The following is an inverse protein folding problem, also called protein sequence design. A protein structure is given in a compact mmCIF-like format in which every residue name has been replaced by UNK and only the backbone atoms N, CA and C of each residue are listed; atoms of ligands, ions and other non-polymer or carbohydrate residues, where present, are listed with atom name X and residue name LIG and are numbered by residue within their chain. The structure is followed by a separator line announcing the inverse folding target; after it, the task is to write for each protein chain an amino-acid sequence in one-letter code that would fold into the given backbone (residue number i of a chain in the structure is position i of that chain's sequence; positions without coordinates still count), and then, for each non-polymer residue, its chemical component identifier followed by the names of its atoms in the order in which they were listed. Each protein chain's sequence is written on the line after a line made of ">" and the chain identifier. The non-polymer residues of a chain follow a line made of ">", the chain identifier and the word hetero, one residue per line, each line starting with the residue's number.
data_IF_532818337929
#
_entry.id   IF_532818337929
#
_cell.length_a   1.000
_cell.length_b   1.000
_cell.length_c   1.000
_cell.angle_alpha   90.00
_cell.angle_beta   90.00
_cell.angle_gamma   90.00
#
_symmetry.space_group_name_H-M   'P 1'
#
loop_
_entity.id
_entity.type
_entity.pdbx_description
1 polymer ?
#
# COMPACT_ATOMS: atom_id res chain seq x y z
N UNK A 1 -8.17 7.60 5.64
CA UNK A 1 -6.76 6.96 6.01
C UNK A 1 -5.95 8.14 6.77
N UNK A 2 -5.45 8.90 5.87
CA UNK A 2 -4.25 9.91 5.78
C UNK A 2 -5.08 10.86 6.94
N UNK A 3 -6.50 11.10 7.28
CA UNK A 3 -6.99 12.00 8.15
C UNK A 3 -6.55 11.79 9.69
N UNK A 4 -6.05 10.49 10.23
CA UNK A 4 -5.89 10.08 11.30
C UNK A 4 -4.50 10.41 11.66
N UNK A 5 -3.57 10.79 10.98
CA UNK A 5 -2.54 10.84 10.36
C UNK A 5 -2.35 12.60 11.02
N UNK A 6 -2.77 13.45 10.29
CA UNK A 6 -2.89 14.33 10.80
C UNK A 6 -3.53 14.83 12.26
N UNK A 7 -4.01 13.78 13.20
CA UNK A 7 -3.83 14.20 14.49
C UNK A 7 -2.71 14.01 15.49
N UNK A 8 -1.56 13.13 14.52
CA UNK A 8 -0.66 13.10 15.48
C UNK A 8 0.30 14.59 15.74
N UNK A 9 -0.19 14.83 16.89
CA UNK A 9 0.90 16.40 17.34
C UNK A 9 2.69 16.34 17.01
N UNK A 10 3.15 15.24 17.33
CA UNK A 10 4.56 15.05 17.52
C UNK A 10 5.23 13.50 17.22
N UNK A 11 6.07 13.24 16.43
CA UNK A 11 7.09 11.79 16.49
C UNK A 11 6.31 10.89 15.37
N UNK A 12 5.31 11.63 14.75
CA UNK A 12 6.06 11.16 13.50
C UNK A 12 7.04 11.37 12.46
N UNK A 13 7.11 10.17 11.75
CA UNK A 13 8.20 10.68 10.86
C UNK A 13 7.53 10.03 9.41
N UNK A 14 8.15 10.61 8.32
CA UNK A 14 7.73 9.90 7.03
C UNK A 14 9.41 9.00 6.50
N UNK A 15 8.79 8.34 5.71
CA UNK A 15 10.11 7.35 5.32
C UNK A 15 11.11 7.75 4.45
N UNK A 16 11.02 9.25 4.61
CA UNK A 16 12.74 10.08 3.97
C UNK A 16 12.65 10.83 4.97
N UNK A 17 12.70 10.55 6.31
CA UNK A 17 13.20 11.49 7.37
C UNK A 17 14.39 10.39 8.39
N UNK A 18 14.44 9.26 7.50
CA UNK A 18 16.16 8.50 8.08
C UNK A 18 15.20 7.20 8.76
N UNK A 19 16.39 6.97 9.66
CA UNK A 19 16.34 5.83 10.31
C UNK A 19 14.83 5.54 11.32
N UNK A 20 14.48 6.82 11.45
CA UNK A 20 13.22 6.89 12.45
C UNK A 20 11.85 6.72 11.80
N UNK A 21 11.62 7.40 10.81
CA UNK A 21 11.02 6.99 9.46
C UNK A 21 10.54 5.52 8.50
N UNK A 22 11.57 4.39 8.66
CA UNK A 22 11.78 3.11 8.36
C UNK A 22 11.68 2.13 9.58
N UNK A 23 12.08 2.88 11.15
CA UNK A 23 11.30 1.84 12.17
C UNK A 23 10.19 2.21 12.10
N UNK A 24 9.31 3.47 11.67
CA UNK A 24 7.65 3.39 11.86
C UNK A 24 7.45 2.98 10.27
N UNK A 25 7.63 3.22 9.61
CA UNK A 25 7.10 2.44 8.74
C UNK A 25 6.90 0.81 8.48
N UNK A 26 8.12 0.20 8.71
CA UNK A 26 8.07 -1.28 9.07
C UNK A 26 7.05 -1.51 10.93
N UNK A 27 6.68 -1.19 11.46
CA UNK A 27 6.29 -0.91 12.92
C UNK A 27 4.64 -0.85 12.16
N UNK A 28 4.74 0.04 11.12
CA UNK A 28 3.19 0.21 10.85
C UNK A 28 2.55 -1.20 10.05
N UNK A 29 3.31 -1.56 9.02
CA UNK A 29 2.93 -3.06 8.71
C UNK A 29 2.93 -4.39 9.62
N UNK A 30 3.86 -3.93 10.60
CA UNK A 30 3.18 -4.97 11.76
C UNK A 30 2.29 -5.20 12.24
N UNK A 31 1.62 -3.62 12.56
CA UNK A 31 0.35 -2.81 13.06
C UNK A 31 -0.72 -3.53 12.40
N UNK A 32 -0.97 -3.32 11.00
CA UNK A 32 -1.60 -3.71 10.11
C UNK A 32 -1.74 -5.55 9.71
N UNK A 33 -0.73 -6.05 9.92
CA UNK A 33 -0.83 -7.40 9.84
C UNK A 33 -1.52 -7.91 10.96
N UNK A 34 -1.33 -7.57 12.32
CA UNK A 34 -1.66 -7.55 14.24
C UNK A 34 -3.39 -7.84 13.50
N UNK A 35 -3.71 -6.48 13.00
CA UNK A 35 -5.15 -6.12 12.64
C UNK A 35 -6.09 -6.79 11.77
N UNK A 36 -4.67 -7.17 10.78
CA UNK A 36 -5.64 -8.03 9.43
C UNK A 36 -5.51 -9.40 10.17
N UNK A 37 -4.97 -10.02 10.88
CA UNK A 37 -5.33 -11.35 11.83
C UNK A 37 -6.04 -11.66 12.59
N UNK A 38 -6.36 -10.45 13.49
CA UNK A 38 -8.04 -10.17 14.44
C UNK A 38 -8.88 -10.60 12.99
N UNK A 39 -9.15 -9.75 12.12
CA UNK A 39 -10.00 -9.81 11.15
C UNK A 39 -10.44 -11.72 10.43
N UNK A 40 -9.52 -11.80 10.37
CA UNK A 40 -9.06 -13.13 9.68
C UNK A 40 -10.06 -14.10 10.63
N UNK A 41 -9.27 -14.17 12.26
CA UNK A 41 -9.50 -14.80 12.63
C UNK A 41 -11.37 -14.89 13.05
N UNK A 42 -11.37 -13.80 12.80
CA UNK A 42 -13.36 -13.16 13.34
C UNK A 42 -14.33 -13.85 11.69
N UNK A 43 -13.35 -14.34 10.86
CA UNK A 43 -13.81 -14.79 9.62
C UNK A 43 -14.65 -14.16 8.71
N UNK A 44 -13.30 -12.92 8.77
CA UNK A 44 -13.84 -11.75 7.97
C UNK A 44 -12.68 -11.42 6.46
N UNK A 45 -12.84 -11.17 5.26
CA UNK A 45 -12.61 -10.78 4.18
C UNK A 45 -11.37 -9.62 4.47
N UNK A 46 -9.98 -9.82 4.23
CA UNK A 46 -9.26 -8.47 4.37
C UNK A 46 -8.74 -7.91 3.14
N UNK A 47 -8.90 -6.41 2.56
CA UNK A 47 -8.43 -6.18 1.91
C UNK A 47 -7.39 -5.00 2.63
N UNK A 48 -5.98 -5.00 2.33
CA UNK A 48 -5.17 -4.05 2.69
C UNK A 48 -4.04 -2.96 1.68
N UNK A 49 -4.87 -1.37 1.73
CA UNK A 49 -4.31 -1.08 1.09
C UNK A 49 -2.86 -0.09 1.38
N UNK A 50 -1.73 -0.54 0.76
CA UNK A 50 -0.51 0.12 1.49
C UNK A 50 0.60 0.41 0.53
N UNK A 51 1.52 1.38 1.01
CA UNK A 51 2.68 1.75 -0.11
C UNK A 51 3.61 0.79 0.25
N UNK A 52 3.64 -0.03 -0.20
CA UNK A 52 5.14 -1.19 0.23
C UNK A 52 6.24 -1.08 0.03
N UNK A 53 7.01 -1.19 0.10
CA UNK A 53 8.12 -2.17 -0.25
C UNK A 53 8.79 -3.20 -0.34
N UNK A 54 10.47 -3.70 -0.40
CA UNK A 54 10.59 -5.16 -0.22
C UNK A 54 11.10 -4.92 1.35
N UNK A 55 11.24 -4.13 1.98
CA UNK A 55 11.20 -4.62 3.62
C UNK A 55 9.70 -4.76 4.37
N UNK A 56 9.01 -3.94 4.08
CA UNK A 56 7.52 -4.02 4.41
C UNK A 56 6.58 -5.42 3.50
N UNK A 57 6.96 -5.31 2.96
CA UNK A 57 6.15 -6.22 2.16
C UNK A 57 6.48 -7.89 2.67
N UNK A 58 7.88 -7.79 3.02
CA UNK A 58 8.44 -8.98 3.87
C UNK A 58 7.81 -9.29 4.99
N UNK A 59 7.51 -8.18 5.23
CA UNK A 59 6.91 -8.25 7.02
C UNK A 59 5.30 -8.74 7.01
N UNK A 60 4.80 -8.59 5.87
CA UNK A 60 3.28 -9.04 5.22
C UNK A 60 3.40 -10.49 4.97
N UNK A 61 4.26 -11.27 4.33
CA UNK A 61 4.78 -12.61 3.75
C UNK A 61 5.01 -13.39 5.01
N UNK A 62 5.60 -12.98 5.77
CA UNK A 62 5.80 -13.26 7.31
C UNK A 62 4.84 -13.32 8.39
N UNK A 63 3.80 -12.50 8.15
CA UNK A 63 3.41 -12.14 9.40
C UNK A 63 1.43 -13.04 9.05
N UNK A 64 1.16 -13.17 7.66
CA UNK A 64 -0.17 -13.20 7.20
C UNK A 64 0.10 -14.60 6.46
N UNK A 65 -0.91 -15.89 6.67
CA UNK A 65 -0.84 -17.26 5.93
C UNK A 65 -1.72 -16.78 4.24
N UNK A 66 -0.88 -17.12 3.21
CA UNK A 66 -1.86 -17.35 2.02
C UNK A 66 -2.71 -15.88 1.51
N UNK A 67 -1.10 -15.15 1.82
CA UNK A 67 -1.45 -13.32 1.39
C UNK A 67 -1.39 -13.03 0.09
N UNK A 68 -2.55 -13.14 -0.71
CA UNK A 68 -2.44 -12.42 -2.31
C UNK A 68 -1.36 -10.95 -2.30
N UNK A 69 -0.65 -10.51 -2.92
CA UNK A 69 -0.05 -9.31 -3.17
C UNK A 69 -0.18 -8.80 -4.65
N UNK A 70 -0.88 -7.77 -4.43
CA UNK A 70 -1.16 -7.42 -6.01
C UNK A 70 -0.44 -6.20 -5.94
N UNK A 71 0.24 -5.66 -7.13
CA UNK A 71 0.62 -4.29 -7.34
C UNK A 71 -0.05 -3.41 -8.23
N UNK A 72 -0.68 -2.49 -7.66
CA UNK A 72 -1.90 -1.66 -8.48
C UNK A 72 -0.75 -0.93 -8.82
N UNK A 73 -0.44 -1.09 -10.70
CA UNK A 73 0.55 0.28 -11.35
C UNK A 73 -0.31 0.82 -11.60
N UNK A 74 0.04 2.52 -11.80
CA UNK A 74 -0.90 3.22 -12.86
C UNK A 74 0.38 4.44 -13.20
N UNK A 75 0.09 4.78 -14.66
CA UNK A 75 1.43 5.52 -15.10
C UNK A 75 1.34 7.11 -14.23
N UNK A 76 2.68 7.51 -13.87
CA UNK A 76 2.90 8.42 -13.24
C UNK A 76 2.13 9.80 -13.14
N UNK A 77 2.09 10.20 -14.61
CA UNK A 77 0.93 11.74 -15.25
C UNK A 77 -0.80 11.41 -14.70
N UNK A 78 -0.72 9.77 -14.61
CA UNK A 78 -2.43 9.70 -14.29
C UNK A 78 -2.78 9.76 -12.80
N UNK A 79 -1.30 9.21 -12.15
CA UNK A 79 -1.04 8.90 -10.45
C UNK A 79 -1.25 10.36 -9.98
N UNK A 80 -1.09 11.56 -10.48
CA UNK A 80 -0.41 12.56 -10.18
C UNK A 80 -1.81 13.58 -10.54
N UNK A 81 -2.64 13.24 -11.39
CA UNK A 81 -4.14 13.85 -12.00
C UNK A 81 -4.93 13.14 -10.83
N UNK A 82 -4.75 11.88 -10.54
CA UNK A 82 -5.67 11.28 -9.59
C UNK A 82 -5.41 12.12 -8.16
N UNK A 83 -4.32 12.33 -7.96
CA UNK A 83 -4.05 12.66 -6.74
C UNK A 83 -4.05 14.74 -6.48
N UNK A 84 -4.30 15.26 -7.35
CA UNK A 84 -5.03 16.29 -7.73
C UNK A 84 -6.35 16.93 -7.20
N UNK A 85 -7.08 15.90 -7.25
CA UNK A 85 -8.44 15.76 -7.12
C UNK A 85 -8.74 15.39 -5.57
N UNK A 86 -7.74 15.38 -4.51
CA UNK A 86 -7.74 15.42 -3.57
C UNK A 86 -7.15 16.25 -2.35
N UNK A 87 -7.31 16.51 -1.08
CA UNK A 87 -5.94 16.81 -0.24
C UNK A 87 -4.50 16.26 -0.68
N UNK A 88 -3.55 17.09 -1.00
CA UNK A 88 -2.59 16.40 -0.71
C UNK A 88 -1.40 16.76 0.42
N UNK A 89 -1.18 15.91 1.36
CA UNK A 89 -0.06 16.28 2.07
C UNK A 89 0.99 15.74 2.50
N UNK A 90 1.97 15.35 1.12
CA UNK A 90 3.24 15.18 0.55
C UNK A 90 3.30 16.17 -0.57
N UNK A 91 4.74 16.39 -0.48
CA UNK A 91 5.71 17.45 -1.73
C UNK A 91 5.59 16.29 -3.12
N UNK A 92 5.58 17.33 -4.24
CA UNK A 92 5.40 16.34 -5.43
C UNK A 92 6.97 15.50 -5.43
N UNK A 93 7.91 16.25 -4.77
CA UNK A 93 8.90 15.51 -5.42
C UNK A 93 9.15 13.69 -3.86
N UNK A 94 8.19 13.84 -2.90
CA UNK A 94 8.03 12.87 -1.81
C UNK A 94 7.37 11.98 -2.62
N UNK A 95 6.39 12.41 -3.33
CA UNK A 95 5.05 11.90 -3.95
C UNK A 95 6.05 11.06 -5.65
N UNK A 96 7.12 11.83 -6.28
CA UNK A 96 7.58 11.30 -7.33
C UNK A 96 8.95 9.79 -6.50
N UNK A 97 9.11 9.49 -5.36
CA UNK A 97 9.79 9.09 -4.72
C UNK A 97 9.62 8.06 -4.60
N UNK A 98 7.97 7.81 -3.70
CA UNK A 98 7.00 6.66 -3.49
C UNK A 98 6.83 5.97 -4.99
N UNK A 99 6.21 6.65 -5.83
CA UNK A 99 6.28 6.02 -7.30
C UNK A 99 7.21 5.53 -7.83
N UNK A 100 8.30 5.58 -7.66
CA UNK A 100 9.43 4.89 -7.87
C UNK A 100 9.88 3.70 -7.35
N UNK A 101 9.94 4.35 -5.79
CA UNK A 101 10.31 2.91 -5.01
C UNK A 101 9.06 1.66 -5.63
N UNK A 102 7.87 2.26 -5.78
CA UNK A 102 6.92 1.26 -5.67
C UNK A 102 6.95 0.42 -7.72
N UNK A 103 7.42 1.36 -8.54
CA UNK A 103 7.80 0.66 -9.69
C UNK A 103 9.40 -0.19 -9.83
N UNK A 104 9.61 -0.12 -8.61
CA UNK A 104 11.21 -0.96 -8.58
C UNK A 104 11.09 -2.50 -8.16
N UNK A 105 9.64 -2.68 -7.67
CA UNK A 105 8.72 -3.98 -6.55
C UNK A 105 8.61 -4.81 -7.80
N UNK A 106 9.85 -5.90 -7.66
CA UNK A 106 9.60 -7.26 -8.71
C UNK A 106 9.55 -8.82 -7.85
N UNK A 107 8.68 -8.04 -6.73
CA UNK A 107 8.37 -9.74 -5.77
C UNK A 107 6.81 -9.60 -4.81
N UNK A 108 5.86 -9.35 -6.62
CA UNK A 108 4.29 -9.41 -6.14
C UNK A 108 3.70 -10.50 -6.73
N UNK A 109 2.43 -10.81 -6.67
CA UNK A 109 2.01 -12.46 -7.21
C UNK A 109 0.93 -11.43 -8.34
N UNK A 110 0.65 -10.72 -8.63
CA UNK A 110 0.50 -10.03 -9.74
C UNK A 110 0.75 -8.50 -9.45
N UNK A 111 1.25 -7.94 -10.95
CA UNK A 111 1.35 -6.94 -11.32
C UNK A 111 0.05 -6.34 -12.22
N UNK A 112 -0.82 -5.50 -12.15
CA UNK A 112 -1.85 -4.94 -12.46
C UNK A 112 -1.60 -3.77 -12.81
N UNK A 113 -1.26 -3.00 -14.45
CA UNK A 113 -1.56 -1.72 -14.75
C UNK A 113 -3.32 -1.29 -14.93
N UNK A 114 -3.48 -0.33 -14.43
CA UNK A 114 -4.57 0.09 -13.68
C UNK A 114 -4.92 1.57 -14.50
N UNK A 115 -3.45 2.15 -15.78
CA UNK A 115 -4.12 3.28 -15.69
C UNK A 115 -5.04 3.99 -16.66
N UNK A 116 -5.56 2.84 -17.25
CA UNK A 116 -6.39 2.92 -18.44
C UNK A 116 -7.80 1.98 -18.21
N UNK A 117 -7.74 1.50 -16.50
CA UNK A 117 -8.70 0.77 -16.35
C UNK A 117 -9.99 1.94 -15.25
N UNK A 118 -11.31 1.35 -15.32
CA UNK A 118 -11.79 2.02 -14.57
C UNK A 118 -12.04 1.07 -13.06
N UNK A 119 -12.66 1.41 -11.78
CA UNK A 119 -12.81 1.01 -10.93
C UNK A 119 -13.02 -0.29 -11.36
N UNK A 120 -14.38 -0.36 -11.63
CA UNK A 120 -15.40 -1.44 -12.01
C UNK A 120 -14.35 -2.97 -12.16
N UNK A 121 -13.48 -2.68 -13.36
CA UNK A 121 -12.66 -3.82 -13.93
C UNK A 121 -11.25 -4.07 -13.40
N UNK A 122 -10.72 -2.94 -12.79
CA UNK A 122 -9.82 -3.42 -11.89
C UNK A 122 -10.47 -4.12 -10.92
N UNK A 123 -11.67 -3.73 -10.16
CA UNK A 123 -12.19 -4.90 -9.15
C UNK A 123 -12.18 -6.23 -9.62
N UNK A 124 -13.20 -6.46 -11.02
CA UNK A 124 -13.42 -7.80 -11.31
C UNK A 124 -11.83 -8.50 -11.64
N UNK A 125 -10.65 -7.94 -12.05
CA UNK A 125 -10.16 -8.61 -12.23
C UNK A 125 -9.06 -9.46 -10.83
N UNK A 126 -9.63 -8.23 -9.64
CA UNK A 126 -8.91 -8.36 -8.41
C UNK A 126 -9.47 -9.73 -7.97
N UNK A 127 -10.73 -9.55 -7.75
CA UNK A 127 -12.02 -11.10 -7.52
C UNK A 127 -11.46 -12.19 -8.30
N UNK A 128 -11.26 -11.97 -9.64
CA UNK A 128 -10.95 -12.95 -10.48
C UNK A 128 -9.76 -13.83 -9.96
N UNK A 129 -8.18 -12.96 -9.61
CA UNK A 129 -7.36 -13.74 -9.28
C UNK A 129 -7.08 -14.21 -7.84
N UNK A 130 -8.26 -13.72 -6.93
CA UNK A 130 -8.13 -13.95 -5.51
C UNK A 130 -9.43 -15.17 -5.49
N UNK A 131 -10.42 -15.89 -5.72
CA UNK A 131 -10.87 -16.57 -5.81
C UNK A 131 -10.80 -18.02 -6.41
N UNK A 132 -8.61 -17.63 -7.09
CA UNK A 132 -8.41 -19.01 -7.77
C UNK A 132 -7.87 -19.86 -6.65
N UNK A 133 -8.25 -20.09 -5.46
CA UNK A 133 -7.58 -21.19 -4.71
C UNK A 133 -8.50 -22.04 -4.21
#
# INVERSE_FOLDING_TARGET
>A
MDDVRQLVVAGAAAPWEGSEGWRQRRLSAVNACSLARNFVTAGMDVVVADVLNEETLAVYRASLDGVLVVHLHVAYGRARERAEGRPVYITWDEFAMLHREQRSMAVVDLWLDTTRLTVQETTERLLAAWVTE
#
